data_IF_705511944648
#
_entry.id   IF_705511944648
#
_cell.length_a   1.000
_cell.length_b   1.000
_cell.length_c   1.000
_cell.angle_alpha   90.00
_cell.angle_beta   90.00
_cell.angle_gamma   90.00
#
_symmetry.space_group_name_H-M   'P 1'
#
loop_
_entity.id
_entity.type
_entity.pdbx_description
1 polymer ?
#
# COMPACT_ATOMS: atom_id res chain seq x y z
N UNK A 1 -18.27 -16.68 4.84
CA UNK A 1 -17.65 -15.28 4.91
C UNK A 1 -17.47 -15.13 5.89
N UNK A 2 -17.62 -15.42 7.32
CA UNK A 2 -17.32 -14.64 8.85
C UNK A 2 -16.24 -15.57 9.02
N UNK A 3 -15.89 -16.82 8.73
CA UNK A 3 -14.94 -18.16 9.67
C UNK A 3 -13.73 -17.49 8.10
N UNK A 4 -14.09 -17.15 6.94
CA UNK A 4 -12.58 -16.65 6.52
C UNK A 4 -12.13 -15.22 6.62
N UNK A 5 -12.92 -14.41 7.13
CA UNK A 5 -12.35 -12.79 8.08
C UNK A 5 -12.34 -13.12 9.28
N UNK A 6 -12.30 -14.44 10.29
CA UNK A 6 -11.87 -14.63 11.22
C UNK A 6 -10.42 -15.38 11.21
N UNK A 7 -10.44 -16.25 10.50
CA UNK A 7 -9.15 -16.92 10.03
C UNK A 7 -8.49 -15.81 9.35
N UNK A 8 -8.50 -15.07 8.59
CA UNK A 8 -7.55 -13.94 8.18
C UNK A 8 -7.45 -13.11 9.43
N UNK A 9 -8.19 -12.63 10.14
CA UNK A 9 -7.41 -12.05 11.26
C UNK A 9 -6.89 -12.04 12.24
N UNK A 10 -6.56 -13.58 12.92
CA UNK A 10 -6.21 -14.89 13.14
C UNK A 10 -4.86 -14.68 13.08
N UNK A 11 -4.42 -15.25 11.48
CA UNK A 11 -3.11 -15.06 10.60
C UNK A 11 -2.46 -13.62 10.70
N UNK A 12 -3.27 -12.80 10.29
CA UNK A 12 -2.85 -11.34 10.56
C UNK A 12 -2.20 -11.21 12.23
N UNK A 13 -2.65 -11.28 12.99
CA UNK A 13 -2.14 -10.90 14.23
C UNK A 13 -1.35 -11.88 15.24
N UNK A 14 -1.06 -13.06 14.43
CA UNK A 14 -0.08 -13.57 14.66
C UNK A 14 1.30 -12.73 14.85
N UNK A 15 2.15 -13.00 15.59
CA UNK A 15 3.54 -12.31 15.88
C UNK A 15 4.62 -12.22 14.96
N UNK A 16 4.73 -13.04 14.16
CA UNK A 16 5.87 -13.23 13.09
C UNK A 16 5.05 -12.52 11.44
N UNK A 17 3.68 -12.48 11.65
CA UNK A 17 3.18 -12.01 10.77
C UNK A 17 3.30 -10.07 10.59
N UNK A 18 3.33 -10.17 12.29
CA UNK A 18 3.11 -8.53 12.53
C UNK A 18 4.79 -7.80 12.69
N UNK A 19 5.37 -9.19 13.25
CA UNK A 19 6.68 -8.35 12.76
C UNK A 19 7.20 -8.59 11.28
N UNK A 20 6.53 -9.06 10.02
CA UNK A 20 6.59 -8.78 8.59
C UNK A 20 6.14 -7.99 8.38
N UNK A 21 4.78 -7.45 8.39
CA UNK A 21 4.13 -6.45 8.40
C UNK A 21 4.78 -4.93 8.81
N UNK A 22 5.31 -5.03 9.98
CA UNK A 22 6.58 -3.70 10.61
C UNK A 22 7.53 -3.21 9.74
N UNK A 23 8.17 -4.67 9.22
CA UNK A 23 9.47 -4.62 8.46
C UNK A 23 9.06 -4.14 6.79
N UNK A 24 7.82 -4.61 6.05
CA UNK A 24 7.02 -4.33 4.90
C UNK A 24 7.46 -3.14 4.27
N UNK A 25 6.59 -2.23 6.05
CA UNK A 25 5.76 -1.09 5.96
C UNK A 25 7.32 -0.47 6.04
N UNK A 26 7.99 -0.42 7.04
CA UNK A 26 9.59 0.81 7.23
C UNK A 26 10.88 0.68 5.83
N UNK A 27 11.08 -1.03 5.05
CA UNK A 27 11.27 -0.55 3.87
C UNK A 27 9.85 -0.11 3.15
N UNK A 28 9.04 -0.02 2.53
CA UNK A 28 8.37 0.54 1.70
C UNK A 28 8.09 1.93 1.94
N UNK A 29 8.28 2.33 3.05
CA UNK A 29 8.02 4.12 3.87
C UNK A 29 9.74 4.54 2.93
N UNK A 30 10.64 3.88 3.04
CA UNK A 30 12.21 4.15 3.16
C UNK A 30 12.28 4.16 1.21
N UNK A 31 11.62 3.41 1.00
CA UNK A 31 12.17 3.42 -0.57
C UNK A 31 10.77 4.29 -1.53
N UNK A 32 9.86 4.09 -0.72
CA UNK A 32 8.69 5.16 -1.28
C UNK A 32 9.29 6.78 -0.96
N UNK A 33 9.81 6.93 -0.32
CA UNK A 33 10.47 8.39 -0.35
C UNK A 33 11.59 8.96 -1.51
N UNK A 34 11.96 7.42 -1.96
CA UNK A 34 12.75 7.98 -2.87
C UNK A 34 11.97 8.61 -4.61
N UNK A 35 12.23 9.42 -4.68
CA UNK A 35 11.02 10.26 -5.72
C UNK A 35 11.40 9.40 -6.95
N UNK A 36 9.93 9.23 -8.02
CA UNK A 36 9.98 8.50 -9.20
C UNK A 36 9.91 6.91 -9.30
N UNK A 37 9.84 6.17 -7.64
CA UNK A 37 9.49 5.13 -7.29
C UNK A 37 8.38 4.79 -6.65
N UNK A 38 7.43 4.39 -8.03
CA UNK A 38 6.21 4.09 -7.58
C UNK A 38 5.97 2.63 -6.69
N UNK A 39 5.21 2.67 -6.19
CA UNK A 39 4.68 1.41 -4.96
C UNK A 39 4.47 -0.05 -5.99
N UNK A 40 4.37 0.31 -7.36
CA UNK A 40 4.27 -1.00 -8.00
C UNK A 40 5.73 -1.28 -8.44
N UNK A 41 6.74 -0.32 -8.43
CA UNK A 41 8.38 -1.05 -8.29
C UNK A 41 8.92 -1.71 -7.52
N UNK A 42 8.26 -0.97 -6.02
CA UNK A 42 8.86 -1.29 -5.13
C UNK A 42 8.55 -2.94 -4.99
N UNK A 43 7.09 -3.13 -4.82
CA UNK A 43 6.17 -4.79 -4.92
C UNK A 43 7.55 -5.67 -6.01
N UNK A 44 7.46 -4.95 -7.29
CA UNK A 44 7.90 -5.56 -7.70
C UNK A 44 9.13 -6.33 -7.71
N UNK A 45 10.32 -5.10 -6.99
CA UNK A 45 11.40 -5.56 -6.48
C UNK A 45 11.72 -6.68 -4.91
N UNK A 46 10.47 -6.46 -4.13
CA UNK A 46 10.02 -6.94 -3.41
C UNK A 46 9.32 -8.69 -3.24
N UNK A 47 8.61 -9.18 -4.51
CA UNK A 47 8.24 -10.25 -5.39
C UNK A 47 9.45 -11.79 -4.78
N UNK A 48 10.81 -11.55 -5.27
CA UNK A 48 11.34 -12.58 -5.00
C UNK A 48 12.01 -12.70 -3.72
N UNK A 49 11.80 -11.56 -2.54
CA UNK A 49 11.94 -11.77 -1.33
C UNK A 49 11.04 -11.92 -0.95
N UNK A 50 9.40 -12.04 -1.18
CA UNK A 50 8.54 -12.40 -0.88
C UNK A 50 8.34 -14.03 -0.64
N UNK A 51 8.61 -14.65 -2.00
CA UNK A 51 8.37 -15.97 -2.70
C UNK A 51 9.54 -16.72 -1.76
N UNK A 52 10.55 -15.97 -0.91
CA UNK A 52 11.78 -17.07 -0.50
C UNK A 52 11.10 -17.18 0.84
N UNK A 53 10.50 -16.03 1.49
CA UNK A 53 9.57 -16.42 2.65
C UNK A 53 8.77 -17.76 3.23
N UNK A 54 8.10 -18.70 1.95
CA UNK A 54 7.63 -19.86 1.50
C UNK A 54 5.94 -19.76 2.08
N UNK A 55 5.93 -18.65 3.03
CA UNK A 55 4.74 -18.82 4.01
C UNK A 55 3.83 -17.94 2.57
N UNK A 56 2.38 -18.66 1.85
CA UNK A 56 2.13 -17.45 1.62
C UNK A 56 1.84 -16.30 2.53
N UNK A 57 0.98 -16.23 3.15
CA UNK A 57 0.14 -14.95 4.12
C UNK A 57 1.06 -14.43 4.53
N UNK A 58 2.17 -14.65 4.99
CA UNK A 58 3.38 -14.10 5.65
C UNK A 58 4.10 -13.29 4.63
N UNK A 59 4.34 -13.47 3.17
CA UNK A 59 4.21 -13.37 2.19
C UNK A 59 3.34 -12.06 1.55
N UNK A 60 2.27 -11.89 2.00
CA UNK A 60 1.18 -11.09 1.56
C UNK A 60 1.16 -9.92 2.17
N UNK A 61 1.26 -10.49 3.40
CA UNK A 61 1.38 -9.63 4.75
C UNK A 61 2.43 -8.46 4.42
N UNK A 62 3.68 -9.15 4.02
CA UNK A 62 4.97 -8.47 3.97
C UNK A 62 4.82 -7.58 2.83
N UNK A 63 3.71 -8.02 1.47
CA UNK A 63 4.01 -7.25 0.44
C UNK A 63 2.70 -6.16 0.70
N UNK A 64 1.64 -6.58 1.63
CA UNK A 64 0.93 -5.42 1.80
C UNK A 64 1.81 -4.19 2.80
N UNK A 65 2.24 -4.52 3.42
CA UNK A 65 3.45 -3.19 4.14
C UNK A 65 3.77 -2.66 3.45
N UNK A 66 4.59 -3.39 2.42
CA UNK A 66 5.76 -2.67 1.49
C UNK A 66 4.65 -1.47 0.53
N UNK A 67 3.51 -2.14 0.50
CA UNK A 67 2.44 -1.20 -0.66
C UNK A 67 2.07 -0.06 0.33
N UNK A 68 1.45 -0.60 1.33
CA UNK A 68 0.98 0.91 1.70
C UNK A 68 1.95 1.82 3.01
N UNK A 69 3.27 1.24 3.04
CA UNK A 69 4.51 2.56 3.49
C UNK A 69 4.88 3.23 2.30
N UNK A 70 4.59 2.21 1.05
CA UNK A 70 5.39 3.19 -0.69
C UNK A 70 4.70 4.45 -0.76
N UNK A 71 3.01 4.25 -0.83
CA UNK A 71 2.23 5.38 -0.72
C UNK A 71 2.52 6.39 0.23
N UNK A 72 2.64 6.38 1.86
CA UNK A 72 2.79 6.86 2.03
C UNK A 72 4.21 7.56 2.62
N UNK A 73 4.95 6.83 2.24
CA UNK A 73 6.41 7.67 1.86
C UNK A 73 6.20 8.53 0.88
N UNK A 74 6.29 8.32 -0.48
CA UNK A 74 6.02 8.79 -1.53
C UNK A 74 5.26 10.54 -1.39
N UNK A 75 3.89 9.86 -0.22
CA UNK A 75 3.84 11.60 -0.01
C UNK A 75 4.51 12.20 0.65
N UNK A 76 5.44 11.81 1.30
CA UNK A 76 6.31 12.12 2.18
C UNK A 76 7.27 13.48 1.19
N UNK A 77 8.12 12.44 -0.01
CA UNK A 77 8.77 13.15 -0.26
C UNK A 77 8.00 14.36 -1.36
N UNK A 78 7.02 14.03 -2.28
CA UNK A 78 5.81 15.26 -2.43
C UNK A 78 5.86 16.47 -1.39
N UNK A 79 5.58 16.22 -0.46
CA UNK A 79 5.26 17.28 0.33
C UNK A 79 6.57 17.49 0.80
N UNK A 80 7.51 17.47 0.88
CA UNK A 80 9.08 18.05 1.66
C UNK A 80 9.92 18.69 0.15
N UNK A 81 9.52 18.33 -0.55
CA UNK A 81 10.63 18.35 -1.68
C UNK A 81 9.77 18.78 -3.49
N UNK A 82 8.91 18.82 -3.15
CA UNK A 82 7.65 18.65 -4.54
C UNK A 82 7.91 17.57 -5.75
N UNK A 83 8.77 16.14 -5.10
CA UNK A 83 8.80 15.30 -6.02
C UNK A 83 7.66 14.30 -6.04
N UNK A 84 7.20 14.33 -6.86
CA UNK A 84 6.11 13.06 -6.64
C UNK A 84 6.82 11.64 -7.58
N UNK A 85 6.17 10.78 -7.18
CA UNK A 85 6.83 9.56 -7.46
C UNK A 85 5.51 8.84 -8.44
N UNK A 86 4.50 8.69 -7.90
CA UNK A 86 3.11 8.65 -8.59
C UNK A 86 1.90 9.82 -8.59
N UNK A 87 1.05 9.61 -10.04
CA UNK A 87 -0.18 10.30 -9.73
C UNK A 87 -0.96 10.84 -8.43
N UNK A 88 -1.02 9.74 -7.74
CA UNK A 88 -1.72 10.18 -6.75
C UNK A 88 -1.43 10.97 -5.23
N UNK A 89 0.05 10.44 -5.62
CA UNK A 89 0.25 11.37 -4.27
C UNK A 89 1.05 13.22 -4.69
N UNK A 90 0.99 13.34 -6.46
CA UNK A 90 0.62 14.97 -6.91
C UNK A 90 -0.42 15.48 -6.26
N UNK A 91 -1.62 14.93 -6.17
CA UNK A 91 -2.57 15.92 -5.24
C UNK A 91 -1.87 16.32 -4.28
N UNK A 92 -1.25 15.75 -3.20
CA UNK A 92 -1.09 15.67 -2.05
C UNK A 92 0.17 17.26 -2.33
N UNK A 93 0.84 17.07 -3.37
CA UNK A 93 2.31 18.00 -3.85
C UNK A 93 1.54 19.60 -3.65
N UNK A 94 0.37 19.75 -3.88
CA UNK A 94 -0.57 20.69 -4.07
C UNK A 94 -0.78 21.52 -3.00
N UNK A 95 -1.01 20.96 -2.11
CA UNK A 95 -1.55 21.46 -0.92
C UNK A 95 -0.31 21.44 0.47
N UNK A 96 0.47 20.24 0.29
CA UNK A 96 1.09 19.86 1.24
C UNK A 96 2.82 20.53 1.11
N UNK A 97 2.84 20.56 -0.38
CA UNK A 97 4.36 21.41 -0.32
C UNK A 97 4.54 22.81 0.13
N UNK A 98 3.35 23.66 -0.29
CA UNK A 98 3.26 25.55 0.43
C UNK A 98 3.11 25.86 1.52
N UNK A 99 2.41 23.97 2.58
CA UNK A 99 2.42 24.27 3.99
C UNK A 99 3.65 23.78 4.35
N UNK A 100 4.45 22.95 3.89
CA UNK A 100 6.28 22.41 4.03
C UNK A 100 7.04 23.95 4.16
N UNK A 101 6.38 24.30 2.65
CA UNK A 101 7.47 26.01 2.61
C UNK A 101 6.62 27.23 3.54
N UNK A 102 6.07 26.67 4.08
CA UNK A 102 5.55 27.64 5.21
C UNK A 102 6.10 27.49 6.86
N UNK A 103 6.82 26.25 6.84
CA UNK A 103 7.53 25.80 8.12
C UNK A 103 6.76 24.97 8.69
N UNK A 104 5.33 24.44 7.90
CA UNK A 104 4.67 23.42 8.74
C UNK A 104 4.65 21.69 8.05
N UNK A 105 5.79 21.86 7.68
CA UNK A 105 6.27 20.23 7.08
C UNK A 105 5.34 19.38 8.03
N UNK A 106 5.53 19.42 9.01
CA UNK A 106 5.13 18.42 10.28
C UNK A 106 3.56 18.70 10.55
N UNK A 107 2.65 19.71 10.12
CA UNK A 107 1.51 19.49 10.02
C UNK A 107 1.12 19.09 8.75
N UNK A 108 1.65 19.00 7.53
CA UNK A 108 1.24 18.69 6.65
C UNK A 108 1.32 17.33 6.75
N UNK A 109 2.29 16.37 6.88
CA UNK A 109 2.69 15.44 6.91
C UNK A 109 1.48 14.40 7.95
N UNK A 110 1.57 15.20 9.16
CA UNK A 110 0.87 14.30 9.75
C UNK A 110 -0.87 14.01 9.33
N UNK A 111 -1.27 15.61 8.64
CA UNK A 111 -2.92 15.37 7.99
C UNK A 111 -2.66 14.52 6.64
N UNK A 112 -1.60 14.16 5.85
CA UNK A 112 -1.18 13.00 4.70
C UNK A 112 -1.03 12.02 5.97
N UNK A 113 -0.93 11.53 6.44
CA UNK A 113 -1.03 10.42 7.67
C UNK A 113 -2.55 9.83 7.75
N UNK A 114 -3.08 11.03 8.53
CA UNK A 114 -4.05 10.71 8.80
C UNK A 114 -5.41 10.16 8.02
N UNK A 115 -5.26 11.18 6.49
CA UNK A 115 -5.88 10.66 5.09
C UNK A 115 -5.48 9.69 4.50
N UNK A 116 -4.51 8.92 4.74
CA UNK A 116 -4.23 7.93 4.04
C UNK A 116 -4.77 6.99 4.86
N UNK A 117 -4.39 6.94 5.91
CA UNK A 117 -5.17 5.63 7.45
C UNK A 117 -7.05 5.88 6.94
N UNK A 118 -7.46 6.54 7.10
CA UNK A 118 -9.05 6.82 6.95
C UNK A 118 -9.07 6.44 5.48
N UNK A 119 -8.80 6.83 4.60
CA UNK A 119 -8.98 6.48 3.50
C UNK A 119 -8.55 4.55 3.37
N UNK A 120 -7.30 4.29 3.45
CA UNK A 120 -6.80 2.94 2.95
C UNK A 120 -7.86 2.22 4.53
N UNK A 121 -7.96 2.93 5.67
CA UNK A 121 -9.50 1.98 5.95
C UNK A 121 -11.22 1.47 5.65
N UNK A 122 -11.37 2.69 4.94
CA UNK A 122 -12.63 2.75 4.66
C UNK A 122 -12.51 1.68 3.06
N UNK A 123 -11.84 2.22 2.66
CA UNK A 123 -11.18 1.12 1.31
C UNK A 123 -10.96 0.03 0.97
N UNK A 124 -10.49 -0.74 2.63
CA UNK A 124 -10.00 -2.04 2.87
C UNK A 124 -11.31 -2.72 3.04
N UNK A 125 -12.63 -1.90 3.95
CA UNK A 125 -13.73 -2.12 4.60
C UNK A 125 -14.54 -2.53 3.50
N UNK A 126 -14.88 -1.56 2.85
CA UNK A 126 -15.65 -1.52 1.16
C UNK A 126 -15.24 -2.46 0.36
N UNK A 127 -13.41 -2.87 0.14
CA UNK A 127 -13.19 -4.25 -0.71
C UNK A 127 -13.67 -5.58 -0.32
N UNK A 128 -13.50 -5.77 1.13
CA UNK A 128 -13.87 -7.13 2.10
C UNK A 128 -15.10 -7.16 1.71
N UNK A 129 -15.97 -6.28 1.84
CA UNK A 129 -17.61 -6.28 0.89
C UNK A 129 -17.93 -6.53 -0.33
N UNK A 130 -17.22 -5.83 -1.24
CA UNK A 130 -17.33 -6.38 -2.50
C UNK A 130 -16.24 -7.78 -3.40
N UNK A 131 -15.73 -8.19 -2.74
CA UNK A 131 -14.78 -9.11 -2.61
C UNK A 131 -15.50 -10.18 -3.15
N UNK A 132 -16.47 -10.39 -2.44
CA UNK A 132 -17.01 -11.71 -3.38
C UNK A 132 -17.58 -11.54 -4.67
N UNK A 133 -18.11 -10.23 -4.88
CA UNK A 133 -18.72 -10.08 -6.54
C UNK A 133 -17.70 -9.83 -7.38
N UNK A 134 -16.58 -9.15 -7.06
CA UNK A 134 -15.17 -9.32 -7.01
C UNK A 134 -14.49 -10.01 -8.15
N UNK A 135 -14.81 -11.30 -7.00
CA UNK A 135 -14.38 -12.78 -7.02
C UNK A 135 -14.89 -13.82 -8.51
N UNK A 136 -16.47 -13.08 -8.36
CA UNK A 136 -17.20 -14.18 -9.60
C UNK A 136 -16.55 -13.22 -10.82
N UNK A 137 -16.13 -12.34 -10.71
CA UNK A 137 -15.90 -11.12 -12.06
C UNK A 137 -14.46 -12.00 -12.60
N UNK A 138 -13.66 -12.13 -11.68
CA UNK A 138 -12.83 -12.51 -11.45
C UNK A 138 -11.92 -13.99 -12.98
N UNK A 139 -13.02 -15.05 -11.91
CA UNK A 139 -13.61 -16.10 -12.27
C UNK A 139 -13.59 -16.15 -13.65
N UNK A 140 -14.71 -14.97 -14.52
CA UNK A 140 -14.89 -15.09 -16.19
C UNK A 140 -13.71 -15.07 -16.56
N UNK A 141 -12.74 -14.43 -16.68
CA UNK A 141 -11.06 -14.27 -17.42
C UNK A 141 -10.91 -15.46 -17.63
N UNK A 142 -11.09 -15.37 -18.52
CA UNK A 142 -9.93 -16.58 -19.48
C UNK A 142 -8.70 -16.63 -20.41
N UNK A 143 -8.40 -17.39 -20.88
CA UNK A 143 -7.19 -16.75 -21.57
C UNK A 143 -7.18 -15.85 -23.01
N UNK A 144 -8.26 -15.87 -23.62
CA UNK A 144 -9.22 -14.80 -24.45
C UNK A 144 -9.02 -13.00 -23.75
N UNK A 145 -9.73 -13.09 -22.31
CA UNK A 145 -9.24 -12.05 -21.88
C UNK A 145 -8.39 -11.68 -21.37
N UNK A 146 -7.71 -12.53 -21.20
CA UNK A 146 -6.22 -11.74 -20.51
C UNK A 146 -5.22 -11.36 -21.76
N UNK A 147 -5.77 -11.58 -22.97
CA UNK A 147 -4.92 -11.29 -23.71
C UNK A 147 -5.34 -9.81 -24.62
N UNK A 148 -6.47 -10.05 -24.13
CA UNK A 148 -7.19 -8.44 -24.76
C UNK A 148 -6.61 -7.58 -24.20
N UNK A 149 -6.25 -7.92 -22.59
CA UNK A 149 -5.78 -6.79 -21.30
C UNK A 149 -4.20 -6.78 -21.00
N UNK A 150 -3.45 -7.59 -21.45
CA UNK A 150 -2.10 -7.43 -21.59
C UNK A 150 -2.04 -6.58 -22.69
#
# INVERSE_FOLDING_TARGET
MIDGVLLGLQTALSFNNLMMVVAGCLIGTFIGMLPGLGPMSIIAIMIPIAIKIGDPSSALILLAGVYYGAIFGGSTSSILINAPGVAGTVATSFDGYPMARQGQAGKALTIAAISSFCGGTIGAILLMGFAPTLSTVALLFHSAEYFALM
#
